data_IF_978298975469
#
_entry.id   IF_978298975469
#
_cell.length_a   1.000
_cell.length_b   1.000
_cell.length_c   1.000
_cell.angle_alpha   90.00
_cell.angle_beta   90.00
_cell.angle_gamma   90.00
#
_symmetry.space_group_name_H-M   'P 1'
#
loop_
_entity.id
_entity.type
_entity.pdbx_description
1 polymer ?
#
# COMPACT_ATOMS: atom_id res chain seq x y z
N UNK A 1 13.90 8.54 21.03
CA UNK A 1 13.16 8.93 19.89
C UNK A 1 12.41 7.70 19.14
N UNK A 2 11.17 7.02 20.60
CA UNK A 2 10.37 5.96 19.73
C UNK A 2 9.82 6.89 18.88
N UNK A 3 9.45 6.55 17.49
CA UNK A 3 9.10 7.44 16.71
C UNK A 3 8.06 5.71 16.36
N UNK A 4 7.05 6.13 16.60
CA UNK A 4 5.82 4.99 16.47
C UNK A 4 4.99 5.62 15.11
N UNK A 5 5.76 4.52 14.42
CA UNK A 5 5.88 4.18 13.02
C UNK A 5 4.60 3.23 12.87
N UNK A 6 3.26 4.57 12.49
CA UNK A 6 1.78 4.04 12.47
C UNK A 6 1.76 2.56 11.28
N UNK A 7 1.42 1.69 11.74
CA UNK A 7 1.29 0.36 10.79
C UNK A 7 0.75 0.04 9.66
N UNK A 8 0.99 0.27 8.78
CA UNK A 8 0.97 0.79 7.45
C UNK A 8 0.67 -1.02 7.10
N UNK A 9 -0.90 -0.97 6.12
CA UNK A 9 -1.19 -2.46 5.28
C UNK A 9 -1.36 -2.27 4.24
N UNK A 10 -0.43 -2.29 3.54
CA UNK A 10 -0.58 -2.31 1.96
C UNK A 10 -2.02 -3.27 1.37
N UNK A 11 -2.93 -2.75 1.00
CA UNK A 11 -4.18 -3.16 0.27
C UNK A 11 -4.56 -3.54 -1.00
N UNK A 12 -3.96 -3.20 -2.04
CA UNK A 12 -3.62 -3.14 -3.23
C UNK A 12 -3.15 -1.17 -4.25
N UNK A 13 -4.04 -1.54 -5.08
CA UNK A 13 -3.48 -0.67 -6.11
C UNK A 13 -4.86 0.07 -6.49
N UNK A 14 -5.20 0.93 -6.88
CA UNK A 14 -6.29 1.94 -7.10
C UNK A 14 -5.76 2.67 -8.74
N UNK A 15 -7.19 3.04 -9.34
CA UNK A 15 -6.77 4.03 -10.04
C UNK A 15 -7.48 5.42 -9.78
N UNK A 16 -7.55 5.68 -8.59
CA UNK A 16 -8.01 7.06 -8.11
C UNK A 16 -6.79 7.81 -8.49
N UNK A 17 -6.77 8.97 -8.74
CA UNK A 17 -5.91 9.82 -9.97
C UNK A 17 -5.16 10.90 -8.39
N UNK A 18 -5.77 11.05 -7.52
CA UNK A 18 -5.07 12.03 -6.55
C UNK A 18 -4.48 11.14 -5.14
N UNK A 19 -3.42 11.64 -4.93
CA UNK A 19 -2.92 11.25 -3.85
C UNK A 19 -3.42 11.91 -2.10
N UNK A 20 -3.67 11.12 -1.21
CA UNK A 20 -4.35 11.91 -0.12
C UNK A 20 -3.03 12.23 0.54
N UNK A 21 -2.15 12.15 0.76
CA UNK A 21 -0.16 12.95 1.56
C UNK A 21 -0.20 14.08 0.51
N UNK A 22 -0.36 14.28 -0.49
CA UNK A 22 0.69 15.50 -1.39
C UNK A 22 -0.44 16.37 -2.17
N UNK A 23 -1.44 15.86 -2.00
CA UNK A 23 -2.83 16.24 -3.36
C UNK A 23 -2.67 16.37 -4.47
N UNK A 24 -1.40 15.96 -5.10
CA UNK A 24 -0.61 15.25 -6.53
C UNK A 24 -2.37 14.91 -7.01
N UNK A 25 -2.68 15.44 -8.19
CA UNK A 25 -3.80 15.17 -9.44
C UNK A 25 -3.14 14.44 -10.60
N UNK A 26 -3.88 13.41 -11.38
CA UNK A 26 -3.16 12.79 -12.29
C UNK A 26 -2.46 11.80 -12.11
N UNK A 27 -2.62 11.03 -11.58
CA UNK A 27 -1.53 9.94 -10.78
C UNK A 27 -2.23 8.66 -11.59
N UNK A 28 -1.18 8.19 -12.33
CA UNK A 28 -2.06 7.20 -13.65
C UNK A 28 -2.16 5.63 -12.57
N UNK A 29 -2.00 6.01 -11.13
CA UNK A 29 -2.10 4.97 -10.25
C UNK A 29 -2.10 5.63 -8.53
N UNK A 30 -2.67 4.73 -7.93
CA UNK A 30 -2.30 5.45 -6.23
C UNK A 30 -2.67 3.42 -5.89
N UNK A 31 -1.74 3.64 -4.59
CA UNK A 31 -1.29 2.39 -3.91
C UNK A 31 -2.46 2.15 -2.39
N UNK A 32 -3.11 1.79 -2.35
CA UNK A 32 -4.30 1.31 -1.16
C UNK A 32 -3.62 0.98 -0.28
N UNK A 33 -3.74 1.97 0.92
CA UNK A 33 -3.13 1.81 2.20
C UNK A 33 -4.52 1.87 3.52
N UNK A 34 -4.19 0.81 4.23
CA UNK A 34 -4.80 0.86 5.72
C UNK A 34 -4.35 0.89 6.29
N UNK A 35 -4.66 2.16 7.26
CA UNK A 35 -3.92 2.84 9.06
C UNK A 35 -4.52 1.50 9.69
N UNK A 36 -3.90 2.04 10.68
CA UNK A 36 -4.17 1.74 12.18
C UNK A 36 -5.58 2.01 13.08
N UNK A 37 -6.38 2.88 12.07
CA UNK A 37 -8.16 3.28 12.59
C UNK A 37 -8.80 2.48 11.25
N UNK A 38 -8.17 1.44 10.24
CA UNK A 38 -8.75 1.01 9.74
C UNK A 38 -9.09 1.59 8.21
N UNK A 39 -8.42 3.21 8.28
CA UNK A 39 -8.74 3.76 6.86
C UNK A 39 -8.13 3.54 5.83
N UNK A 40 -8.87 3.37 4.79
CA UNK A 40 -8.51 3.19 3.54
C UNK A 40 -8.00 4.66 2.83
N UNK A 41 -6.63 4.62 2.73
CA UNK A 41 -5.75 5.83 1.81
C UNK A 41 -5.65 5.42 0.79
N UNK A 42 -5.31 6.48 -0.18
CA UNK A 42 -4.76 6.26 -1.81
C UNK A 42 -3.49 7.41 -2.07
N UNK A 43 -2.83 6.60 -1.89
CA UNK A 43 -1.21 7.06 -1.83
C UNK A 43 -0.71 7.20 -3.65
N UNK A 44 0.00 7.83 -3.71
CA UNK A 44 0.79 8.29 -4.79
C UNK A 44 2.28 7.72 -4.46
N UNK A 45 2.70 6.68 -5.77
CA UNK A 45 3.97 6.04 -5.80
C UNK A 45 5.24 6.45 -4.50
N UNK A 46 5.58 7.40 -4.86
CA UNK A 46 6.48 7.98 -3.84
C UNK A 46 6.29 8.42 -2.92
N UNK A 47 4.57 8.84 -2.71
CA UNK A 47 4.22 9.30 -1.42
C UNK A 47 4.15 7.49 -0.53
N UNK A 48 4.09 6.95 -1.15
CA UNK A 48 4.09 5.26 -0.67
C UNK A 48 5.33 4.88 0.03
N UNK A 49 6.06 4.98 -0.84
CA UNK A 49 7.48 4.74 -0.66
C UNK A 49 8.31 5.28 0.93
N UNK A 50 8.21 6.61 0.94
CA UNK A 50 8.31 7.62 1.94
C UNK A 50 7.41 6.63 2.80
N UNK A 51 6.44 6.11 3.45
CA UNK A 51 5.68 5.69 4.24
C UNK A 51 5.98 4.31 4.73
N UNK A 52 5.73 3.92 3.80
CA UNK A 52 6.04 2.10 3.60
C UNK A 52 7.60 1.81 4.17
N UNK A 53 8.08 0.92 5.24
CA UNK A 53 9.21 0.69 5.08
C UNK A 53 9.21 -0.78 5.34
N UNK A 54 9.86 -1.14 5.10
CA UNK A 54 10.73 -2.98 5.03
C UNK A 54 11.32 -2.93 6.16
N UNK A 55 11.19 -4.16 7.31
CA UNK A 55 11.85 -4.53 8.41
C UNK A 55 12.96 -5.48 7.36
N UNK A 56 14.22 -5.49 7.65
CA UNK A 56 15.39 -6.25 7.38
C UNK A 56 16.58 -6.07 8.34
N UNK A 57 17.18 -7.02 8.35
CA UNK A 57 17.93 -7.15 9.52
C UNK A 57 17.80 -6.43 11.22
N UNK A 58 16.36 -6.76 11.15
CA UNK A 58 16.29 -6.00 12.45
C UNK A 58 16.23 -4.64 12.31
N UNK A 59 16.35 -3.79 11.24
CA UNK A 59 15.95 -2.61 11.16
C UNK A 59 15.03 -1.96 9.97
N UNK A 60 14.44 -1.25 10.08
CA UNK A 60 13.24 -0.64 9.06
C UNK A 60 13.71 0.73 8.06
N UNK A 61 14.02 -0.35 6.67
CA UNK A 61 14.25 0.32 5.66
C UNK A 61 13.48 1.52 4.76
N UNK A 62 13.63 2.62 4.59
CA UNK A 62 12.64 3.07 3.32
C UNK A 62 12.44 2.32 2.25
N UNK A 63 11.12 1.74 1.49
CA UNK A 63 11.13 1.21 0.28
C UNK A 63 11.46 1.78 -1.01
N UNK A 64 11.73 1.13 -1.79
CA UNK A 64 11.79 1.77 -3.61
C UNK A 64 10.70 2.41 -3.81
N UNK A 65 9.96 2.85 -5.07
CA UNK A 65 8.79 3.37 -5.67
C UNK A 65 8.39 2.31 -6.24
N UNK A 66 9.52 1.54 -6.78
CA UNK A 66 9.27 -0.10 -7.30
C UNK A 66 8.44 -0.90 -6.52
N UNK A 67 9.24 -1.02 -5.31
CA UNK A 67 8.94 -1.89 -4.33
C UNK A 67 7.38 -1.45 -3.70
N UNK A 68 7.05 -0.40 -3.61
CA UNK A 68 5.98 0.13 -3.28
C UNK A 68 4.64 -0.85 -4.25
N UNK A 69 4.84 -0.26 -5.76
CA UNK A 69 4.02 -0.41 -6.60
C UNK A 69 3.99 -2.07 -6.56
N UNK A 70 5.02 -2.92 -6.45
CA UNK A 70 5.20 -4.45 -5.97
C UNK A 70 4.71 -5.46 -5.23
N UNK A 71 4.33 -4.73 -4.09
CA UNK A 71 3.55 -4.82 -3.18
C UNK A 71 2.07 -4.44 -2.96
N UNK A 72 1.54 -3.21 -3.61
CA UNK A 72 0.62 -3.23 -4.07
C UNK A 72 -0.14 -3.81 -5.04
N UNK A 73 0.57 -4.40 -6.40
CA UNK A 73 -0.04 -5.60 -7.42
C UNK A 73 -0.46 -6.07 -6.47
N UNK A 74 0.92 -7.38 -5.56
CA UNK A 74 1.19 -8.49 -4.71
C UNK A 74 -0.51 -8.32 -4.42
N UNK A 75 -0.81 -7.64 -3.11
CA UNK A 75 -1.97 -7.33 -2.59
C UNK A 75 -2.73 -7.72 -3.08
N UNK A 76 -3.51 -6.85 -4.36
CA UNK A 76 -4.15 -6.89 -5.40
C UNK A 76 -4.72 -8.49 -5.72
N UNK A 77 -3.45 -9.34 -5.95
CA UNK A 77 -3.49 -10.92 -6.90
C UNK A 77 -3.82 -11.32 -5.42
N UNK A 78 -3.48 -11.38 -4.04
CA UNK A 78 -3.89 -12.14 -3.09
C UNK A 78 -5.59 -11.83 -2.85
N UNK A 79 -5.99 -10.67 -2.70
CA UNK A 79 -7.20 -10.48 -2.98
C UNK A 79 -8.15 -10.73 -3.57
N UNK A 80 -7.68 -11.26 -5.22
CA UNK A 80 -8.64 -11.20 -6.07
C UNK A 80 -8.08 -13.14 -5.98
N UNK A 81 -7.54 -13.71 -5.49
CA UNK A 81 -7.17 -15.17 -5.14
C UNK A 81 -8.04 -15.37 -4.16
N UNK A 82 -8.27 -14.67 -3.13
CA UNK A 82 -9.39 -15.11 -2.04
C UNK A 82 -10.10 -15.24 -2.68
N UNK A 83 -11.14 -14.44 -3.41
CA UNK A 83 -12.04 -14.62 -3.54
C UNK A 83 -12.95 -15.64 -4.72
N UNK A 84 -11.87 -15.56 -5.29
CA UNK A 84 -11.89 -16.82 -6.74
C UNK A 84 -12.24 -18.40 -5.84
N UNK A 85 -10.90 -18.75 -4.59
CA UNK A 85 -11.44 -19.67 -3.61
C UNK A 85 -12.97 -19.90 -3.31
N UNK A 86 -13.31 -18.72 -2.53
CA UNK A 86 -14.48 -18.51 -1.62
C UNK A 86 -15.88 -19.21 -3.00
N UNK A 87 -15.75 -18.59 -4.10
CA UNK A 87 -16.74 -19.00 -5.03
C UNK A 87 -16.36 -20.09 -5.36
N UNK A 88 -15.47 -21.08 -5.63
CA UNK A 88 -14.96 -22.52 -6.07
C UNK A 88 -15.84 -23.17 -4.63
N UNK A 89 -15.55 -22.86 -3.33
CA UNK A 89 -16.27 -23.99 -2.32
C UNK A 89 -17.68 -23.44 -2.32
N UNK A 90 -18.22 -22.65 -2.85
CA UNK A 90 -19.62 -22.55 -2.66
C UNK A 90 -20.43 -23.12 -3.86
#
# INVERSE_FOLDING_TARGET
>A
MDKTYKRFTVRGISDKPECDVCGKKNLKMTIVIEDEAGELLHYGSDCASRTLRQDYQGKRHPISREAAISMGRSAKRGDSFARLSQQVTA
#
